data_IF_643965256607
#
_entry.id   IF_643965256607
#
_cell.length_a   1.000
_cell.length_b   1.000
_cell.length_c   1.000
_cell.angle_alpha   90.00
_cell.angle_beta   90.00
_cell.angle_gamma   90.00
#
_symmetry.space_group_name_H-M   'P 1'
#
loop_
_entity.id
_entity.type
_entity.pdbx_description
1 polymer ?
#
# COMPACT_ATOMS: atom_id res chain seq x y z
N UNK A 1 32.48 -4.68 4.51
CA UNK A 1 31.74 -4.80 6.13
C UNK A 1 30.55 -5.58 5.80
N UNK A 2 29.95 -6.10 6.81
CA UNK A 2 28.92 -6.44 7.01
C UNK A 2 28.21 -5.63 7.87
N UNK A 3 26.90 -5.08 7.49
CA UNK A 3 25.91 -4.28 7.86
C UNK A 3 25.68 -4.49 9.07
N UNK A 4 25.40 -4.09 10.68
CA UNK A 4 24.41 -4.16 11.15
C UNK A 4 23.28 -4.47 10.88
N UNK A 5 22.34 -5.50 11.44
CA UNK A 5 21.11 -5.88 11.28
C UNK A 5 20.45 -5.35 11.26
N UNK A 6 20.41 -4.14 12.08
CA UNK A 6 19.55 -2.98 12.48
C UNK A 6 19.27 -2.10 11.34
N UNK A 7 20.47 -1.38 10.62
CA UNK A 7 20.64 -0.50 9.36
C UNK A 7 19.94 -1.92 8.05
N UNK A 8 20.23 -2.75 7.93
CA UNK A 8 19.48 -3.57 6.96
C UNK A 8 18.01 -3.80 6.89
N UNK A 9 17.15 -3.51 8.46
CA UNK A 9 15.92 -3.36 8.85
C UNK A 9 15.19 -2.08 8.57
N UNK A 10 16.29 -1.31 8.53
CA UNK A 10 15.98 0.04 8.56
C UNK A 10 14.68 0.79 7.30
N UNK A 11 14.75 0.22 5.94
CA UNK A 11 13.87 0.34 4.89
C UNK A 11 12.65 0.03 4.76
N UNK A 12 12.46 -1.64 4.88
CA UNK A 12 11.68 -2.02 5.71
C UNK A 12 10.64 -1.24 6.90
N UNK A 13 11.57 -1.31 8.10
CA UNK A 13 10.63 -0.34 8.88
C UNK A 13 10.43 0.84 8.52
N UNK A 14 11.03 1.46 7.49
CA UNK A 14 10.21 2.99 6.71
C UNK A 14 9.05 2.64 5.84
N UNK A 15 9.01 1.53 5.32
CA UNK A 15 7.73 1.17 4.34
C UNK A 15 6.84 0.63 5.24
N UNK A 16 7.09 -0.13 6.30
CA UNK A 16 5.71 -0.35 7.16
C UNK A 16 5.48 0.68 7.65
N UNK A 17 5.70 1.34 8.33
CA UNK A 17 5.85 2.83 9.16
C UNK A 17 4.89 3.85 8.38
N UNK A 18 5.13 4.03 7.28
CA UNK A 18 4.75 5.39 6.01
C UNK A 18 3.91 4.63 5.62
N UNK A 19 3.94 3.39 4.75
CA UNK A 19 2.73 3.12 3.94
C UNK A 19 1.99 2.46 4.56
N UNK A 20 2.29 1.36 5.59
CA UNK A 20 1.08 0.89 6.16
C UNK A 20 0.58 1.09 7.41
N UNK A 21 0.88 2.27 7.88
CA UNK A 21 0.65 3.11 8.93
C UNK A 21 0.64 4.36 8.66
N UNK A 22 0.54 5.47 8.25
CA UNK A 22 0.36 6.78 7.58
C UNK A 22 -0.04 6.80 6.50
N UNK A 23 0.03 6.04 5.17
CA UNK A 23 -0.80 6.42 3.93
C UNK A 23 -1.95 5.06 4.35
N UNK A 24 -2.01 4.55 4.75
CA UNK A 24 -3.11 3.25 5.23
C UNK A 24 -4.37 3.86 6.42
N UNK A 25 -3.68 4.57 7.32
CA UNK A 25 -4.84 6.04 7.71
C UNK A 25 -5.07 7.15 7.01
N UNK A 26 -4.58 7.76 6.52
CA UNK A 26 -4.89 8.98 5.20
C UNK A 26 -5.94 8.03 4.10
N UNK A 27 -5.57 6.93 3.87
CA UNK A 27 -6.70 6.08 2.96
C UNK A 27 -8.16 5.93 3.58
N UNK A 28 -8.08 5.62 5.18
CA UNK A 28 -9.12 5.32 5.87
C UNK A 28 -9.82 6.35 5.80
N UNK A 29 -9.33 7.44 6.63
CA UNK A 29 -9.68 9.10 6.63
C UNK A 29 -10.51 9.67 5.41
N UNK A 30 -10.05 9.53 4.15
CA UNK A 30 -10.38 9.81 3.11
C UNK A 30 -11.45 9.23 2.44
N UNK A 31 -11.60 7.79 2.66
CA UNK A 31 -12.60 6.66 2.26
C UNK A 31 -13.78 7.65 3.55
N UNK A 32 -13.88 7.74 4.91
CA UNK A 32 -14.82 7.93 5.31
C UNK A 32 -15.05 9.74 5.61
N UNK A 33 -14.04 10.51 5.26
CA UNK A 33 -14.58 11.81 5.29
C UNK A 33 -14.60 12.88 4.68
N UNK A 34 -13.95 12.17 3.45
CA UNK A 34 -14.44 12.96 1.82
C UNK A 34 -15.97 12.86 1.34
N UNK A 35 -16.52 14.00 0.97
CA UNK A 35 -17.89 14.33 0.59
C UNK A 35 -18.62 12.99 0.29
N UNK A 36 -19.88 12.58 0.15
CA UNK A 36 -20.44 11.37 -0.41
C UNK A 36 -20.81 11.50 -2.15
N UNK A 37 -20.51 10.38 -2.35
CA UNK A 37 -20.65 10.12 -4.01
C UNK A 37 -22.20 10.31 -4.09
N UNK A 38 -22.79 9.83 -3.87
CA UNK A 38 -24.61 10.12 -4.13
C UNK A 38 -25.48 9.75 -2.50
N UNK A 39 -26.66 9.78 -2.69
CA UNK A 39 -27.56 9.71 -1.76
C UNK A 39 -27.66 7.92 -1.46
N UNK A 40 -27.39 7.45 -2.35
CA UNK A 40 -27.59 6.01 -2.64
C UNK A 40 -26.41 5.10 -2.12
N UNK A 41 -25.11 5.80 -3.03
CA UNK A 41 -24.03 4.88 -2.52
C UNK A 41 -22.93 5.83 -2.45
N UNK A 42 -23.07 6.28 -0.92
CA UNK A 42 -22.30 7.47 -0.22
C UNK A 42 -20.87 7.36 -0.78
N UNK A 43 -20.25 5.93 -0.36
CA UNK A 43 -18.72 5.66 -0.49
C UNK A 43 -18.38 4.94 -2.09
N UNK A 44 -19.40 4.90 -2.78
CA UNK A 44 -19.16 4.10 -4.42
C UNK A 44 -19.00 3.03 -4.07
N UNK A 45 -18.13 1.96 -4.73
CA UNK A 45 -17.87 0.93 -4.56
C UNK A 45 -17.02 0.24 -3.64
N UNK A 46 -17.87 -0.36 -2.33
CA UNK A 46 -17.01 -1.31 -1.26
C UNK A 46 -16.17 -2.24 -1.60
N UNK A 47 -16.48 -3.34 -2.45
CA UNK A 47 -15.50 -4.33 -3.03
C UNK A 47 -14.58 -3.48 -3.64
N UNK A 48 -14.24 -2.26 -4.60
CA UNK A 48 -12.62 -2.07 -4.53
C UNK A 48 -12.49 -1.06 -3.55
N UNK A 49 -12.82 -0.98 -3.03
CA UNK A 49 -12.61 -0.18 -1.81
C UNK A 49 -12.03 -1.72 -0.61
N UNK A 50 -12.01 -2.95 -0.34
CA UNK A 50 -11.66 -3.73 0.08
C UNK A 50 -10.20 -4.47 -1.13
N UNK A 51 -10.61 -4.28 -1.99
CA UNK A 51 -9.17 -4.41 -3.05
C UNK A 51 -8.10 -3.85 -2.46
N UNK A 52 -8.21 -2.00 -2.77
CA UNK A 52 -7.26 -1.27 -2.16
C UNK A 52 -6.59 -2.15 -0.73
N UNK A 53 -7.10 -1.99 0.31
CA UNK A 53 -7.08 -2.32 1.45
C UNK A 53 -6.07 -3.94 1.42
N UNK A 54 -6.40 -5.14 0.34
CA UNK A 54 -5.64 -6.13 0.62
C UNK A 54 -4.62 -6.04 -0.52
N UNK A 55 -4.57 -5.52 -1.08
CA UNK A 55 -3.69 -5.40 -2.12
C UNK A 55 -2.60 -4.07 -1.57
N UNK A 56 -2.90 -3.02 -0.70
CA UNK A 56 -1.59 -2.39 0.24
C UNK A 56 -0.86 -3.27 1.40
N UNK A 57 -1.49 -4.10 2.27
CA UNK A 57 -1.55 -5.00 3.07
C UNK A 57 -0.69 -6.04 2.25
N UNK A 58 -0.96 -6.79 0.96
CA UNK A 58 -0.18 -8.01 0.24
C UNK A 58 0.84 -7.57 0.34
N UNK A 59 1.20 -6.42 -0.71
CA UNK A 59 2.36 -5.68 -0.89
C UNK A 59 3.28 -5.16 0.28
N UNK A 60 3.07 -4.76 1.51
CA UNK A 60 3.69 -4.56 2.30
C UNK A 60 3.89 -5.95 2.90
N UNK A 61 3.21 -6.81 3.41
CA UNK A 61 3.56 -8.22 4.13
C UNK A 61 5.00 -8.89 3.08
N UNK A 62 4.89 -8.70 1.56
CA UNK A 62 5.54 -8.87 0.58
C UNK A 62 6.84 -8.05 0.82
N UNK A 63 6.83 -6.66 0.88
CA UNK A 63 7.91 -6.37 0.97
C UNK A 63 9.04 -6.65 2.67
N UNK A 64 7.89 -6.53 3.40
CA UNK A 64 8.85 -6.93 4.78
C UNK A 64 9.02 -8.29 5.04
N UNK A 65 9.31 -9.37 4.00
CA UNK A 65 9.28 -10.74 3.73
C UNK A 65 11.14 -10.41 2.80
N UNK A 66 10.42 -9.94 1.27
CA UNK A 66 11.34 -9.89 0.96
C UNK A 66 12.78 -8.98 0.22
N UNK A 67 12.52 -7.64 1.05
CA UNK A 67 13.61 -6.87 1.37
C UNK A 67 14.76 -7.41 2.42
N UNK A 68 14.12 -7.85 3.44
CA UNK A 68 15.72 -8.29 4.71
C UNK A 68 16.15 -9.86 3.93
N UNK A 69 15.23 -10.36 3.08
CA UNK A 69 15.68 -11.58 2.26
C UNK A 69 16.70 -10.85 1.27
N UNK A 70 16.29 -9.97 0.52
CA UNK A 70 17.85 -9.22 -0.50
C UNK A 70 18.70 -9.39 0.08
N UNK A 71 18.78 -8.29 0.97
CA UNK A 71 19.61 -7.62 1.82
C UNK A 71 20.85 -8.56 2.59
N UNK A 72 19.75 -9.78 3.16
CA UNK A 72 21.12 -10.69 3.81
C UNK A 72 21.52 -11.46 2.91
N UNK A 73 21.04 -12.48 1.90
CA UNK A 73 20.71 -13.22 0.72
C UNK A 73 20.09 -12.91 -0.47
N UNK A 74 20.83 -12.05 -1.67
CA UNK A 74 20.29 -11.63 -2.63
C UNK A 74 19.97 -12.88 -3.51
N UNK A 75 18.35 -13.33 -3.21
CA UNK A 75 17.95 -14.25 -4.14
C UNK A 75 17.11 -13.94 -5.22
N UNK A 76 16.92 -14.33 -6.72
CA UNK A 76 16.27 -13.97 -7.88
C UNK A 76 14.73 -13.82 -7.23
N UNK A 77 14.22 -15.00 -6.68
CA UNK A 77 12.51 -15.26 -6.28
C UNK A 77 12.50 -13.84 -5.45
N UNK A 78 13.13 -13.66 -4.12
CA UNK A 78 13.02 -12.50 -3.56
C UNK A 78 12.89 -11.14 -4.05
N UNK A 79 13.94 -11.02 -5.06
CA UNK A 79 13.56 -9.53 -6.14
C UNK A 79 12.42 -9.56 -7.04
N UNK A 80 11.72 -10.48 -7.20
CA UNK A 80 10.88 -10.91 -7.98
C UNK A 80 9.72 -10.69 -7.19
N UNK A 81 9.62 -10.84 -6.19
CA UNK A 81 8.63 -10.15 -4.72
C UNK A 81 8.59 -8.75 -4.98
N UNK A 82 10.31 -8.53 -4.47
CA UNK A 82 9.94 -7.19 -4.66
C UNK A 82 9.32 -5.88 -5.63
N UNK A 83 9.21 -6.68 -6.76
CA UNK A 83 8.89 -6.51 -7.86
C UNK A 83 6.92 -6.39 -7.89
N UNK A 84 6.51 -7.70 -7.69
CA UNK A 84 5.09 -7.91 -7.35
C UNK A 84 4.91 -6.95 -6.14
N UNK A 85 5.42 -7.20 -5.04
CA UNK A 85 5.08 -5.86 -3.82
C UNK A 85 4.96 -4.53 -4.75
N UNK A 86 5.63 -3.52 -5.35
CA UNK A 86 5.99 -2.15 -5.85
C UNK A 86 4.64 -2.42 -6.81
N UNK A 87 4.42 -3.47 -7.53
CA UNK A 87 2.92 -3.65 -8.54
C UNK A 87 1.57 -3.79 -7.48
N UNK A 88 1.64 -4.37 -6.47
CA UNK A 88 0.44 -4.34 -5.85
C UNK A 88 0.14 -2.71 -5.09
N UNK A 89 1.67 -2.22 -4.36
CA UNK A 89 0.98 -0.97 -3.95
C UNK A 89 0.90 0.15 -5.06
N UNK A 90 1.18 0.11 -6.11
CA UNK A 90 1.05 0.94 -6.86
C UNK A 90 -0.74 0.99 -7.55
N UNK A 91 -1.15 -0.76 -7.76
CA UNK A 91 -2.54 -0.88 -8.05
C UNK A 91 -3.54 -0.16 -7.09
N UNK A 92 -3.11 -0.79 -5.93
CA UNK A 92 -3.78 -0.44 -4.51
C UNK A 92 -3.72 1.68 -4.99
N UNK A 93 -2.52 2.44 -4.79
CA UNK A 93 -3.04 3.63 -5.13
C UNK A 93 -3.91 3.98 -6.21
N UNK A 94 -3.55 2.97 -7.52
CA UNK A 94 -4.10 3.23 -8.36
C UNK A 94 -6.06 3.07 -8.65
N UNK A 95 -6.76 2.22 -8.16
CA UNK A 95 -7.51 1.85 -7.71
C UNK A 95 -8.48 2.80 -6.73
N UNK A 96 -8.23 3.62 -5.50
CA UNK A 96 -8.06 4.10 -4.25
C UNK A 96 -8.24 5.81 -5.07
N UNK A 97 -7.62 6.20 -5.89
CA UNK A 97 -7.58 7.39 -6.85
C UNK A 97 -8.95 7.25 -7.40
N UNK A 98 -9.07 6.34 -7.97
CA UNK A 98 -10.34 6.32 -9.10
C UNK A 98 -11.33 6.14 -8.15
N UNK A 99 -11.66 5.58 -7.18
CA UNK A 99 -12.73 5.68 -6.38
C UNK A 99 -12.82 6.91 -5.99
N UNK A 100 -11.91 7.27 -5.31
CA UNK A 100 -11.89 9.01 -4.75
C UNK A 100 -12.33 10.23 -5.51
N UNK A 101 -11.53 10.41 -6.71
CA UNK A 101 -11.57 11.04 -7.67
C UNK A 101 -13.14 11.70 -7.99
N UNK A 102 -14.10 10.57 -8.33
CA UNK A 102 -15.51 11.49 -8.37
C UNK A 102 -16.09 12.24 -6.92
N UNK A 103 -15.57 11.93 -5.82
CA UNK A 103 -15.92 12.93 -5.32
C UNK A 103 -15.75 13.62 -4.35
N UNK A 104 -14.33 14.06 -5.28
CA UNK A 104 -13.55 15.38 -4.83
C UNK A 104 -13.66 16.17 -6.24
N UNK A 105 -13.63 15.69 -7.02
CA UNK A 105 -14.05 16.18 -8.72
C UNK A 105 -14.68 17.55 -8.65
N UNK A 106 -14.88 18.52 -8.57
CA UNK A 106 -15.46 19.67 -8.65
C UNK A 106 -16.81 19.33 -9.70
N UNK A 107 -18.31 19.93 -9.63
CA UNK A 107 -19.01 19.63 -10.86
C UNK A 107 -18.42 20.48 -11.66
#
# INVERSE_FOLDING_TARGET
>A
MVLPPILAASPVYFHLFMLGGVAQFIIGVAWWMFPPLSKERPRGNEPLAWAVFFLLNGGLILRAICEPWVAVAPQPIARWGLLLSALLLMVSGWIFMGLLWPRVKGK
#
